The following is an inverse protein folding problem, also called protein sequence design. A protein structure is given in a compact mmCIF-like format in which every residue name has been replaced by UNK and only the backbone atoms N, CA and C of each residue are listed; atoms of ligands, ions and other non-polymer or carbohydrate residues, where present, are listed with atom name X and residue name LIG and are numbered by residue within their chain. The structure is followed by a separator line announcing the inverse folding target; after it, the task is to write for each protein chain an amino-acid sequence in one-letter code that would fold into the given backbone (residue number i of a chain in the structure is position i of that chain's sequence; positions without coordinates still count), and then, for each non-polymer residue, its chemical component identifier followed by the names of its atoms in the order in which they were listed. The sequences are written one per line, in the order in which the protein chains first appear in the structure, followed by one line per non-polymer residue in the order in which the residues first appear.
data_IF_737842252258
#
_entry.id   IF_737842252258
#
_cell.length_a   1.000
_cell.length_b   1.000
_cell.length_c   1.000
_cell.angle_alpha   90.00
_cell.angle_beta   90.00
_cell.angle_gamma   90.00
#
_symmetry.space_group_name_H-M   'P 1'
#
loop_
_entity.id
_entity.type
_entity.pdbx_description
1 polymer ?
#
# COMPACT_ATOMS: atom_id res chain seq x y z
N UNK A 1 52.43 -14.97 10.48
CA UNK A 1 51.15 -15.21 9.83
C UNK A 1 49.91 -14.62 10.96
N UNK A 2 49.76 -13.43 10.11
CA UNK A 2 48.75 -12.52 10.65
C UNK A 2 47.24 -12.84 10.51
N UNK A 3 46.46 -13.50 11.58
CA UNK A 3 45.03 -13.37 11.12
C UNK A 3 44.47 -12.25 11.29
N UNK A 4 44.01 -12.11 10.34
CA UNK A 4 42.96 -10.95 9.98
C UNK A 4 41.70 -11.07 10.63
N UNK A 5 41.07 -9.89 11.74
CA UNK A 5 39.81 -10.03 12.36
C UNK A 5 38.74 -10.07 11.36
N UNK A 6 38.12 -10.52 11.35
CA UNK A 6 36.79 -9.99 10.00
C UNK A 6 36.25 -8.83 11.00
N UNK A 7 35.98 -7.82 10.70
CA UNK A 7 35.43 -6.57 10.97
C UNK A 7 33.59 -7.12 10.81
N UNK A 8 33.17 -7.58 11.46
CA UNK A 8 31.31 -7.52 11.61
C UNK A 8 30.83 -6.08 11.15
N UNK A 9 30.32 -6.11 9.95
CA UNK A 9 29.85 -4.69 9.63
C UNK A 9 28.39 -4.26 10.83
N UNK A 10 28.28 -2.97 11.28
CA UNK A 10 27.82 -2.57 11.98
C UNK A 10 26.40 -2.60 11.62
N UNK A 11 25.81 -3.75 12.13
CA UNK A 11 24.06 -4.09 11.35
C UNK A 11 23.49 -2.52 11.90
N UNK A 12 23.18 -1.49 11.01
CA UNK A 12 22.31 -0.20 10.85
C UNK A 12 21.04 -0.37 11.51
N UNK A 13 21.15 -0.06 12.80
CA UNK A 13 19.68 0.00 13.38
C UNK A 13 19.50 1.70 12.90
N UNK A 14 18.36 1.63 11.57
CA UNK A 14 17.97 3.04 11.30
C UNK A 14 17.15 3.52 11.90
N UNK A 15 17.56 4.12 12.90
CA UNK A 15 16.81 4.96 13.64
C UNK A 15 16.94 6.39 12.41
N UNK A 16 15.71 6.98 12.40
CA UNK A 16 15.14 8.36 11.45
C UNK A 16 16.42 9.18 11.84
N UNK A 17 16.76 10.05 11.30
CA UNK A 17 17.83 11.01 12.06
C UNK A 17 16.84 11.87 12.49
N UNK A 18 17.22 13.07 13.30
CA UNK A 18 16.50 14.22 13.88
C UNK A 18 16.46 14.94 12.47
N UNK A 19 17.25 15.11 11.60
CA UNK A 19 16.94 15.99 10.22
C UNK A 19 15.82 15.50 9.43
N UNK A 20 15.63 14.40 9.11
CA UNK A 20 14.58 13.51 8.42
C UNK A 20 13.53 13.61 9.13
N UNK A 21 13.09 14.04 10.33
CA UNK A 21 11.69 14.31 10.91
C UNK A 21 11.44 15.70 11.26
N UNK A 22 13.12 16.82 11.26
CA UNK A 22 12.49 18.03 10.67
C UNK A 22 12.30 18.13 9.52
N UNK A 23 12.57 17.56 8.47
CA UNK A 23 12.23 17.72 7.00
C UNK A 23 10.99 16.88 6.65
N UNK A 24 10.35 16.15 7.23
CA UNK A 24 8.63 15.57 7.27
C UNK A 24 8.06 16.28 8.00
N UNK A 25 7.99 17.13 9.25
CA UNK A 25 7.42 17.76 9.72
C UNK A 25 7.26 19.18 8.65
N UNK A 26 8.14 19.69 8.25
CA UNK A 26 8.06 20.77 7.57
C UNK A 26 7.23 20.68 5.98
N UNK A 27 7.56 19.72 5.56
CA UNK A 27 7.13 19.35 4.10
C UNK A 27 5.57 18.33 4.37
N UNK A 28 5.13 18.18 5.47
CA UNK A 28 3.77 17.33 5.71
C UNK A 28 3.07 18.33 6.72
N UNK A 29 3.50 19.26 7.28
CA UNK A 29 2.86 20.01 8.71
C UNK A 29 2.13 18.92 9.53
N UNK A 30 3.37 18.08 10.24
CA UNK A 30 2.69 17.44 10.81
C UNK A 30 3.47 17.57 11.97
N UNK A 31 2.84 17.61 13.37
CA UNK A 31 3.70 17.84 14.73
C UNK A 31 4.76 16.63 15.12
N UNK A 32 6.03 16.83 15.31
CA UNK A 32 7.12 16.09 15.74
C UNK A 32 6.53 15.06 16.20
N UNK A 33 5.41 14.78 17.29
CA UNK A 33 5.00 13.75 18.19
C UNK A 33 4.44 12.67 17.18
N UNK A 34 3.82 13.04 16.13
CA UNK A 34 2.98 12.15 15.53
C UNK A 34 4.12 11.46 14.75
N UNK A 35 5.35 12.10 14.09
CA UNK A 35 6.35 11.77 13.35
C UNK A 35 6.41 10.35 13.85
N UNK A 36 7.00 10.69 15.06
CA UNK A 36 7.43 9.77 16.01
C UNK A 36 6.89 8.66 16.09
N UNK A 37 5.74 8.72 16.52
CA UNK A 37 5.08 7.51 16.77
C UNK A 37 4.73 6.56 14.91
N UNK A 38 4.24 7.31 13.95
CA UNK A 38 4.28 7.14 12.57
C UNK A 38 5.61 6.09 12.54
N UNK A 39 6.57 6.73 13.21
CA UNK A 39 8.11 5.53 12.91
C UNK A 39 8.17 4.41 13.70
N UNK A 40 7.62 4.62 14.68
CA UNK A 40 6.97 3.43 15.36
C UNK A 40 6.18 1.94 14.84
N UNK A 41 5.49 2.72 14.29
CA UNK A 41 4.58 1.57 13.92
C UNK A 41 5.33 1.55 12.16
N UNK A 42 5.52 2.10 11.56
CA UNK A 42 6.71 1.84 10.34
C UNK A 42 7.54 0.44 10.84
N UNK A 43 8.23 1.34 12.09
CA UNK A 43 9.63 0.06 12.30
C UNK A 43 8.67 -1.09 13.21
N UNK A 44 7.63 -1.17 13.65
CA UNK A 44 6.66 -2.84 14.07
C UNK A 44 6.18 -3.55 12.94
N UNK A 45 6.35 -2.81 11.74
CA UNK A 45 5.42 -3.36 10.20
C UNK A 45 6.22 -4.07 9.38
N UNK A 46 7.54 -3.09 9.35
CA UNK A 46 8.98 -3.85 9.09
C UNK A 46 9.00 -5.48 9.32
N UNK A 47 9.27 -5.23 10.84
CA UNK A 47 9.73 -6.27 11.70
C UNK A 47 8.90 -6.79 11.18
N UNK A 48 7.31 -7.39 11.55
CA UNK A 48 6.70 -8.26 11.46
C UNK A 48 6.34 -9.00 10.22
N UNK A 49 6.30 -8.15 9.20
CA UNK A 49 5.52 -8.87 7.54
C UNK A 49 6.18 -9.15 6.91
N UNK A 50 7.33 -8.08 6.68
CA UNK A 50 8.20 -8.19 5.67
C UNK A 50 9.87 -9.59 5.91
N UNK A 51 9.77 -10.26 6.83
CA UNK A 51 10.78 -10.96 7.14
C UNK A 51 9.86 -12.64 6.71
N UNK A 52 8.53 -12.53 6.68
CA UNK A 52 8.01 -13.53 6.46
C UNK A 52 7.93 -13.99 5.21
N UNK A 53 8.38 -15.20 4.27
CA UNK A 53 8.23 -15.26 3.10
C UNK A 53 6.78 -16.35 3.14
N UNK A 54 5.84 -16.63 3.79
CA UNK A 54 5.07 -17.25 3.65
C UNK A 54 3.42 -16.59 4.14
N UNK A 55 3.64 -15.29 4.13
CA UNK A 55 2.75 -14.36 4.78
C UNK A 55 1.92 -13.84 3.07
N UNK A 56 0.77 -15.12 2.85
CA UNK A 56 -0.33 -13.99 1.80
C UNK A 56 -0.31 -12.63 1.75
N UNK A 57 -0.05 -12.22 0.79
CA UNK A 57 0.26 -10.69 0.63
C UNK A 57 -0.88 -9.75 1.11
N UNK A 58 -0.66 -9.32 2.39
CA UNK A 58 -2.01 -8.28 3.00
C UNK A 58 -1.43 -7.14 2.35
N UNK A 59 -2.56 -6.21 2.46
CA UNK A 59 -2.53 -4.89 2.38
C UNK A 59 -1.82 -4.35 3.02
N UNK A 60 -1.38 -4.68 4.58
CA UNK A 60 -0.35 -3.67 4.97
C UNK A 60 1.25 -4.53 4.03
N UNK A 61 1.57 -5.17 3.88
CA UNK A 61 2.43 -5.50 2.80
C UNK A 61 2.57 -4.89 1.04
N UNK A 62 1.28 -4.63 0.96
CA UNK A 62 1.55 -3.79 -0.44
C UNK A 62 1.30 -2.55 -0.19
N UNK A 63 0.63 -2.02 1.23
CA UNK A 63 1.69 -0.34 1.18
C UNK A 63 2.91 -0.36 1.63
N UNK A 64 3.66 -1.29 2.17
CA UNK A 64 4.70 -1.25 2.62
C UNK A 64 5.46 -1.54 1.47
N UNK A 65 5.33 -2.75 0.52
CA UNK A 65 6.01 -2.49 -1.29
C UNK A 65 5.57 -1.37 -1.77
N UNK A 66 4.92 -0.58 -1.88
CA UNK A 66 4.24 0.97 -2.17
C UNK A 66 5.18 1.69 -1.59
N UNK A 67 5.88 1.87 -1.03
CA UNK A 67 6.81 2.92 -0.08
C UNK A 67 8.27 2.39 -0.60
N UNK A 68 8.53 1.29 -1.16
CA UNK A 68 9.85 0.87 -1.70
C UNK A 68 10.70 2.18 -3.14
N UNK A 69 11.77 3.02 -2.86
CA UNK A 69 11.82 3.10 -3.83
C UNK A 69 12.53 2.93 -5.12
N UNK A 70 12.68 3.61 -6.25
CA UNK A 70 13.64 2.80 -7.24
C UNK A 70 15.09 2.88 -6.71
N UNK A 71 15.37 1.54 -7.27
CA UNK A 71 16.80 1.26 -6.52
C UNK A 71 17.03 0.75 -5.55
N UNK A 72 16.14 0.61 -4.53
CA UNK A 72 16.05 0.24 -3.49
C UNK A 72 15.41 -0.75 -2.90
N UNK A 73 15.30 -2.03 -2.04
CA UNK A 73 14.96 -2.98 -1.51
C UNK A 73 14.10 -3.07 -0.45
N UNK A 74 14.43 -1.45 0.27
CA UNK A 74 13.62 -1.11 1.90
C UNK A 74 12.50 -0.23 1.55
N UNK A 75 12.14 -0.75 2.09
CA UNK A 75 10.64 0.51 2.15
C UNK A 75 11.25 1.66 3.08
N UNK A 76 10.77 3.26 2.32
CA UNK A 76 10.73 4.38 2.77
C UNK A 76 10.00 4.82 3.92
N UNK A 77 10.49 5.32 4.95
CA UNK A 77 9.76 5.80 6.02
C UNK A 77 8.32 7.13 5.53
N UNK A 78 9.92 7.99 4.76
CA UNK A 78 9.17 9.42 4.23
C UNK A 78 7.91 9.36 3.28
N UNK A 79 7.94 7.95 2.53
CA UNK A 79 6.99 7.11 1.45
C UNK A 79 5.91 6.94 2.33
N UNK A 80 5.92 6.22 3.56
CA UNK A 80 5.15 5.36 4.20
C UNK A 80 4.08 6.78 5.13
N UNK A 81 5.26 7.86 5.77
CA UNK A 81 4.97 9.37 6.13
C UNK A 81 3.48 9.77 4.73
N UNK A 82 4.15 9.91 3.90
CA UNK A 82 3.33 10.61 2.23
C UNK A 82 1.94 9.58 2.28
N UNK A 83 2.07 8.26 2.39
CA UNK A 83 0.62 7.53 2.07
C UNK A 83 -0.70 7.90 3.45
N UNK A 84 0.27 7.99 4.61
CA UNK A 84 -0.29 8.61 6.25
C UNK A 84 -1.12 9.76 5.30
N UNK A 85 -0.42 10.73 5.60
CA UNK A 85 -1.42 12.16 4.70
C UNK A 85 -2.03 12.34 3.76
N UNK A 86 -2.03 11.24 2.67
CA UNK A 86 -2.56 11.16 1.86
C UNK A 86 -4.20 10.78 2.12
N UNK A 87 -4.19 9.59 3.37
CA UNK A 87 -5.23 9.49 3.31
C UNK A 87 -6.23 9.64 5.22
N UNK A 88 -5.55 10.67 4.87
CA UNK A 88 -5.63 11.95 6.28
C UNK A 88 -6.03 12.99 5.54
N UNK A 89 -5.92 13.22 4.36
CA UNK A 89 -6.65 14.53 3.95
C UNK A 89 -8.22 14.03 3.26
N UNK A 90 -9.07 14.80 3.60
CA UNK A 90 -10.45 14.50 2.76
C UNK A 90 -11.21 15.01 1.57
N UNK A 91 -10.29 15.87 0.69
CA UNK A 91 -10.42 16.13 -0.65
C UNK A 91 -9.60 15.58 -1.82
N UNK A 92 -8.62 14.23 -1.94
CA UNK A 92 -7.57 13.56 -2.58
C UNK A 92 -8.55 12.23 -2.69
N UNK A 93 -9.50 12.17 -3.07
CA UNK A 93 -10.22 11.15 -3.13
C UNK A 93 -9.97 9.96 -4.25
N UNK A 94 -9.58 10.67 -6.00
CA UNK A 94 -8.91 10.41 -6.69
C UNK A 94 -7.76 10.02 -6.61
N UNK A 95 -6.64 10.41 -5.97
CA UNK A 95 -5.19 9.92 -5.57
C UNK A 95 -5.13 8.52 -4.25
N UNK A 96 -6.25 8.56 -3.55
CA UNK A 96 -6.57 7.39 -2.34
C UNK A 96 -7.03 5.94 -3.28
N UNK A 97 -8.13 6.25 -4.37
CA UNK A 97 -8.20 5.54 -5.38
C UNK A 97 -7.39 4.84 -6.02
N UNK A 98 -6.23 5.83 -6.52
CA UNK A 98 -5.33 5.51 -7.29
C UNK A 98 -3.84 4.68 -6.55
N UNK A 99 -3.84 4.87 -5.44
CA UNK A 99 -3.23 5.05 -4.16
C UNK A 99 -3.24 3.03 -4.01
N UNK A 100 -4.79 2.68 -3.65
CA UNK A 100 -5.63 1.30 -3.51
C UNK A 100 -5.15 0.65 -4.81
N UNK A 101 -5.26 1.09 -5.78
CA UNK A 101 -5.24 0.32 -7.45
C UNK A 101 -4.04 0.08 -7.44
N UNK A 102 -2.89 0.68 -7.08
CA UNK A 102 -1.72 0.23 -6.41
C UNK A 102 -1.04 -1.03 -5.39
N UNK A 103 -1.94 -0.89 -4.75
CA UNK A 103 -1.30 -1.63 -3.48
C UNK A 103 -2.15 -3.33 -4.31
N UNK A 104 -3.46 -2.76 -4.78
CA UNK A 104 -4.23 -4.57 -5.32
C UNK A 104 -3.34 -4.91 -6.47
N UNK A 105 -2.35 -4.70 -7.21
CA UNK A 105 -1.54 -4.90 -7.98
C UNK A 105 -0.41 -5.15 -7.53
N UNK A 106 -0.05 -4.76 -6.11
CA UNK A 106 0.78 -5.66 -5.72
C UNK A 106 0.63 -6.58 -4.62
N UNK A 107 -0.25 -6.79 -3.98
CA UNK A 107 -0.89 -8.11 -4.08
C UNK A 107 -1.06 -9.46 -4.55
N UNK A 108 -1.21 -8.79 -6.06
CA UNK A 108 -1.23 -9.55 -6.97
C UNK A 108 0.29 -10.11 -7.58
N UNK A 109 1.36 -9.46 -6.97
CA UNK A 109 2.46 -9.80 -6.97
C UNK A 109 3.08 -9.05 -8.48
N UNK A 110 2.43 -7.93 -9.38
CA UNK A 110 2.57 -7.59 -10.04
C UNK A 110 3.90 -6.32 -9.48
N UNK A 111 4.72 -6.13 -10.04
CA UNK A 111 5.94 -5.06 -10.38
C UNK A 111 4.77 -3.67 -10.85
N UNK A 112 5.04 -2.67 -10.17
CA UNK A 112 4.53 -1.21 -10.74
C UNK A 112 5.84 -0.35 -10.92
N UNK A 113 5.95 0.37 -12.25
CA UNK A 113 6.19 -0.79 -13.58
C UNK A 113 7.32 -0.95 -13.59
N UNK A 114 7.57 -1.37 -15.01
CA UNK A 114 6.88 -1.50 -16.31
C UNK A 114 6.39 -2.72 -16.67
N UNK A 115 4.90 -3.18 -16.93
CA UNK A 115 4.56 -4.08 -17.75
C UNK A 115 3.38 -4.72 -17.94
N UNK A 116 2.32 -4.34 -16.45
CA UNK A 116 1.34 -4.04 -16.62
C UNK A 116 0.85 -3.48 -15.92
N UNK A 117 -0.22 -2.31 -15.89
CA UNK A 117 -1.08 -1.12 -14.67
C UNK A 117 -2.53 -1.41 -14.39
N UNK A 118 -2.65 -2.81 -14.62
CA UNK A 118 -4.03 -3.74 -14.92
C UNK A 118 -3.98 -4.97 -14.58
N UNK A 119 -5.35 -5.23 -13.35
CA UNK A 119 -5.53 -6.45 -13.04
C UNK A 119 -6.03 -7.16 -13.69
N UNK A 120 -5.59 -8.23 -14.01
CA UNK A 120 -6.89 -9.47 -14.95
C UNK A 120 -7.60 -9.77 -13.56
N UNK A 121 -8.40 -10.65 -14.61
CA UNK A 121 -9.69 -11.84 -13.96
C UNK A 121 -8.92 -12.69 -12.91
N UNK A 122 -7.63 -13.05 -13.33
CA UNK A 122 -7.36 -13.91 -12.60
C UNK A 122 -6.42 -13.02 -11.43
N UNK A 123 -5.96 -12.28 -11.53
CA UNK A 123 -5.33 -11.90 -10.69
C UNK A 123 -6.08 -11.11 -9.48
N UNK A 124 -7.45 -10.62 -9.99
CA UNK A 124 -8.06 -10.20 -8.81
C UNK A 124 -9.27 -11.48 -8.32
N UNK A 125 -9.58 -12.82 -9.15
CA UNK A 125 -9.59 -14.35 -8.56
C UNK A 125 -8.29 -14.34 -7.17
N UNK A 126 -7.42 -14.14 -7.60
CA UNK A 126 -6.08 -14.76 -6.26
C UNK A 126 -6.43 -13.57 -4.76
N UNK A 127 -6.23 -12.25 -5.21
CA UNK A 127 -6.79 -11.31 -4.00
C UNK A 127 -8.00 -11.44 -3.13
N UNK A 128 -9.25 -11.96 -4.11
CA UNK A 128 -10.38 -11.89 -3.61
C UNK A 128 -10.82 -13.19 -2.70
N UNK A 129 -9.99 -14.53 -3.61
CA UNK A 129 -10.73 -15.71 -3.23
C UNK A 129 -10.08 -16.19 -1.34
N UNK A 130 -9.79 -15.39 -0.78
CA UNK A 130 -9.70 -15.45 0.93
C UNK A 130 -11.19 -14.76 1.54
N UNK A 131 -11.87 -14.09 0.61
CA UNK A 131 -12.61 -13.25 1.52
C UNK A 131 -13.96 -14.10 0.84
N UNK A 132 -14.24 -14.87 0.07
CA UNK A 132 -15.12 -15.45 0.03
C UNK A 132 -15.35 -16.95 -0.50
N UNK A 133 -16.03 -17.76 -0.10
CA UNK A 133 -16.21 -19.50 0.06
C UNK A 133 -16.88 -19.57 -0.99
N UNK A 134 -17.29 -18.90 -1.88
CA UNK A 134 -18.38 -19.83 -2.98
C UNK A 134 -17.55 -19.16 -4.30
N UNK A 135 -16.89 -19.83 -4.85
CA UNK A 135 -16.30 -19.47 -6.55
C UNK A 135 -17.28 -19.33 -7.64
N UNK A 136 -18.77 -19.60 -7.82
CA UNK A 136 -19.06 -18.97 -8.51
C UNK A 136 -19.81 -17.79 -7.97
N UNK A 137 -20.33 -17.27 -7.13
CA UNK A 137 -20.33 -15.73 -6.46
C UNK A 137 -18.92 -15.27 -6.80
N UNK A 138 -17.93 -15.55 -6.45
CA UNK A 138 -16.48 -14.90 -7.00
C UNK A 138 -16.14 -14.65 -8.53
N UNK A 139 -16.86 -15.57 -9.48
CA UNK A 139 -16.91 -15.40 -10.41
C UNK A 139 -17.91 -14.27 -11.08
N UNK A 140 -18.89 -14.50 -10.54
CA UNK A 140 -20.18 -13.16 -11.00
C UNK A 140 -19.64 -12.02 -10.10
N UNK A 141 -18.81 -11.68 -9.05
CA UNK A 141 -18.66 -10.45 -8.70
C UNK A 141 -16.79 -9.72 -9.55
N UNK A 142 -16.35 -10.74 -10.19
CA UNK A 142 -15.10 -10.37 -10.85
C UNK A 142 -15.49 -9.76 -11.89
N UNK A 143 -17.02 -10.27 -13.25
CA UNK A 143 -17.36 -10.14 -14.01
C UNK A 143 -17.66 -9.08 -13.81
N UNK A 144 -18.95 -8.97 -12.79
CA UNK A 144 -19.25 -7.15 -12.56
C UNK A 144 -18.24 -5.56 -12.27
N UNK A 145 -16.80 -6.47 -11.71
CA UNK A 145 -15.58 -5.53 -11.67
C UNK A 145 -15.67 -4.86 -13.09
N UNK A 146 -15.36 -6.02 -14.13
CA UNK A 146 -14.55 -5.79 -15.31
C UNK A 146 -15.40 -4.62 -16.02
N UNK A 147 -14.79 -3.58 -16.76
CA UNK A 147 -15.59 -2.49 -17.30
C UNK A 147 -16.90 -3.18 -18.49
N UNK A 148 -16.10 -4.49 -19.63
CA UNK A 148 -16.84 -4.79 -20.52
C UNK A 148 -16.61 -6.41 -20.10
N UNK A 149 -17.46 -7.57 -20.95
CA UNK A 149 -16.77 -8.99 -20.76
C UNK A 149 -15.73 -9.22 -21.41
N UNK A 150 -15.35 -8.53 -22.58
CA UNK A 150 -14.51 -8.31 -23.34
C UNK A 150 -12.92 -7.80 -22.86
N UNK A 151 -13.46 -7.02 -21.63
CA UNK A 151 -12.43 -7.08 -20.89
C UNK A 151 -10.96 -7.12 -20.26
N UNK A 152 -9.65 -7.62 -20.58
CA UNK A 152 -8.54 -8.41 -20.25
C UNK A 152 -8.37 -7.68 -18.97
N UNK A 153 -8.26 -6.59 -18.42
CA UNK A 153 -7.87 -5.73 -17.27
C UNK A 153 -8.29 -5.12 -16.88
N UNK A 154 -8.89 -4.29 -15.35
CA UNK A 154 -9.33 -3.83 -14.67
C UNK A 154 -7.88 -2.69 -13.98
N UNK A 155 -8.13 -1.55 -15.11
CA UNK A 155 -7.16 -0.43 -15.11
C UNK A 155 -7.50 0.56 -13.93
N UNK A 156 -6.81 1.67 -13.25
CA UNK A 156 -7.00 2.41 -12.01
C UNK A 156 -8.36 3.67 -12.61
N UNK A 157 -8.71 4.01 -13.89
CA UNK A 157 -9.73 4.96 -13.87
C UNK A 157 -10.99 3.60 -14.19
N UNK A 158 -10.94 2.80 -14.72
CA UNK A 158 -12.05 1.69 -14.80
C UNK A 158 -12.57 1.29 -12.84
N UNK A 159 -11.63 1.00 -12.53
CA UNK A 159 -11.55 0.27 -10.56
C UNK A 159 -12.32 2.03 -10.13
N UNK A 160 -11.35 2.96 -10.24
CA UNK A 160 -12.38 4.43 -9.65
C UNK A 160 -13.81 4.37 -10.08
N UNK A 161 -13.82 4.24 -11.75
CA UNK A 161 -15.25 4.18 -12.34
C UNK A 161 -16.11 3.21 -11.33
N UNK A 162 -15.66 2.01 -11.02
CA UNK A 162 -16.57 0.80 -10.35
C UNK A 162 -16.72 1.15 -9.10
N UNK A 163 -15.63 1.96 -8.32
CA UNK A 163 -16.49 2.19 -6.62
C UNK A 163 -17.41 2.74 -6.30
N UNK A 164 -17.47 3.94 -7.51
CA UNK A 164 -18.22 5.71 -7.24
C UNK A 164 -18.87 5.51 -8.07
N UNK A 165 -19.22 4.77 -9.03
CA UNK A 165 -20.54 5.03 -9.68
C UNK A 165 -21.36 3.84 -10.10
N UNK A 166 -20.60 2.57 -10.35
CA UNK A 166 -21.21 1.09 -10.59
C UNK A 166 -21.62 0.37 -9.50
N UNK A 167 -21.03 0.61 -8.54
CA UNK A 167 -21.23 0.01 -6.96
C UNK A 167 -20.65 0.56 -6.17
N UNK A 168 -21.39 1.81 -5.94
CA UNK A 168 -21.01 3.10 -4.84
C UNK A 168 -20.72 2.42 -4.01
N UNK A 169 -19.70 2.59 -3.24
CA UNK A 169 -19.33 2.25 -1.43
C UNK A 169 -19.82 3.31 -0.88
N UNK A 170 -20.95 2.89 0.16
CA UNK A 170 -21.82 3.54 0.64
C UNK A 170 -20.50 4.81 1.91
N UNK A 171 -20.54 6.08 2.14
CA UNK A 171 -19.76 6.52 2.79
C UNK A 171 -18.23 6.31 2.55
N UNK A 172 -17.77 5.68 1.62
CA UNK A 172 -15.91 5.74 1.08
C UNK A 172 -15.54 6.58 1.70
N UNK A 173 -15.48 7.72 1.22
CA UNK A 173 -14.77 9.04 1.82
C UNK A 173 -14.54 9.03 3.25
N UNK A 174 -15.41 8.69 4.43
CA UNK A 174 -15.26 8.57 5.75
C UNK A 174 -14.25 6.87 5.96
N UNK A 175 -14.67 6.17 5.35
CA UNK A 175 -14.12 4.84 5.15
C UNK A 175 -12.82 4.80 4.99
N UNK A 176 -12.23 5.26 4.28
CA UNK A 176 -10.68 5.95 3.66
C UNK A 176 -9.86 7.03 4.61
N UNK A 177 -10.81 7.77 5.28
CA UNK A 177 -10.23 8.62 6.09
C UNK A 177 -9.74 8.34 7.42
N UNK A 178 -8.61 8.70 7.87
CA UNK A 178 -7.42 8.36 8.83
C UNK A 178 -8.53 9.12 10.36
N UNK A 179 -9.01 10.25 9.86
CA UNK A 179 -9.25 11.35 11.24
C UNK A 179 -10.23 10.76 11.83
N UNK A 180 -10.90 10.46 13.30
CA UNK A 180 -11.69 10.07 13.96
C UNK A 180 -13.09 11.22 13.37
N UNK A 181 -14.31 10.59 12.88
CA UNK A 181 -15.35 11.21 12.91
C UNK A 181 -15.63 11.37 13.85
N UNK A 182 -15.73 12.42 14.19
CA UNK A 182 -15.77 14.11 14.60
C UNK A 182 -17.87 13.99 14.54
N UNK A 183 -18.52 12.93 14.99
CA UNK A 183 -19.55 13.30 15.12
C UNK A 183 -20.33 14.65 16.24
#
# INVERSE_FOLDING_TARGET
MGRCQKIQAPKRRTMSTIFEVEELQAKYNLPSRKIYELHARFQAAIKGEMHDSNVNVTILTALLRSCIEPNTTEPSFARFVEHYTLFSSNDKMPDKLLAIHKWLLLMAHKETPPGSSDLSPSDLRGILAPYTSDPALLTLQINDMMPTTESTGLSAPAFASYVTTRRPVPELATMLSLLPQTK
#
